data_IF_640191712469
#
_entry.id   IF_640191712469
#
_cell.length_a   1.000
_cell.length_b   1.000
_cell.length_c   1.000
_cell.angle_alpha   90.00
_cell.angle_beta   90.00
_cell.angle_gamma   90.00
#
_symmetry.space_group_name_H-M   'P 1'
#
loop_
_entity.id
_entity.type
_entity.pdbx_description
1 polymer ?
#
# COMPACT_ATOMS: atom_id res chain seq x y z
N UNK A 1 -10.61 -3.14 -10.41
CA UNK A 1 -9.97 -2.27 -9.76
C UNK A 1 -8.56 -2.74 -8.96
N UNK A 2 -7.56 -2.28 -8.72
CA UNK A 2 -6.39 -2.88 -8.23
C UNK A 2 -6.50 -2.65 -6.45
N UNK A 3 -6.25 -4.14 -6.16
CA UNK A 3 -6.25 -4.02 -4.95
C UNK A 3 -4.91 -3.01 -4.04
N UNK A 4 -5.33 -2.78 -2.72
CA UNK A 4 -4.07 -1.70 -2.43
C UNK A 4 -2.60 -2.54 -2.13
N UNK A 5 -2.80 -3.76 -2.01
CA UNK A 5 -1.47 -4.75 -2.14
C UNK A 5 -0.54 -4.87 -3.43
N UNK A 6 -1.69 -5.15 -4.57
CA UNK A 6 -1.27 -5.00 -5.94
C UNK A 6 -0.52 -4.16 -6.73
N UNK A 7 -1.22 -2.78 -5.98
CA UNK A 7 -0.78 -1.59 -6.12
C UNK A 7 0.64 -1.05 -5.55
N UNK A 8 0.80 -1.11 -4.22
CA UNK A 8 2.20 -0.96 -3.51
C UNK A 8 3.29 -2.25 -4.05
N UNK A 9 2.84 -3.61 -4.30
CA UNK A 9 3.82 -4.71 -4.93
C UNK A 9 4.06 -4.01 -6.57
N UNK A 10 3.46 -3.59 -6.97
CA UNK A 10 3.60 -3.12 -8.51
C UNK A 10 4.09 -1.48 -8.41
N UNK A 11 4.06 -0.87 -7.57
CA UNK A 11 5.11 0.40 -7.13
C UNK A 11 6.24 0.12 -6.87
N UNK A 12 6.57 -0.60 -6.16
CA UNK A 12 7.70 -1.31 -5.61
C UNK A 12 8.60 -1.89 -6.39
N UNK A 13 7.92 -2.67 -7.33
CA UNK A 13 8.49 -3.41 -8.60
C UNK A 13 9.28 -1.94 -9.01
N UNK A 14 8.65 -1.35 -10.16
CA UNK A 14 8.96 -0.74 -10.75
C UNK A 14 9.47 0.63 -10.43
N UNK A 15 10.13 0.30 -9.08
CA UNK A 15 11.01 1.44 -8.56
C UNK A 15 12.24 0.79 -7.80
N UNK A 16 12.18 -0.46 -7.68
CA UNK A 16 13.39 -1.45 -7.29
C UNK A 16 12.89 -0.85 -5.62
N UNK A 17 12.09 -1.01 -5.01
CA UNK A 17 12.43 -0.12 -3.77
C UNK A 17 11.59 -1.55 -2.88
N UNK A 18 12.72 -1.76 -1.86
CA UNK A 18 12.03 -2.85 -0.67
C UNK A 18 11.29 -2.31 0.17
N UNK A 19 11.17 -3.01 0.92
CA UNK A 19 9.31 -2.44 2.14
C UNK A 19 10.67 -1.97 3.03
N UNK A 20 11.88 -2.10 2.92
CA UNK A 20 13.11 -0.93 4.21
C UNK A 20 13.12 0.34 3.48
N UNK A 21 13.39 0.45 1.96
CA UNK A 21 13.58 1.41 1.77
C UNK A 21 12.59 2.30 1.48
N UNK A 22 11.38 1.49 1.63
CA UNK A 22 10.03 2.76 2.09
C UNK A 22 10.11 3.04 3.22
N UNK A 23 10.34 2.15 4.16
CA UNK A 23 10.15 2.35 5.72
C UNK A 23 11.54 3.98 6.00
N UNK A 24 12.36 3.91 5.35
CA UNK A 24 13.24 5.29 5.49
C UNK A 24 12.51 5.81 4.63
N UNK A 25 12.37 6.11 3.55
CA UNK A 25 11.29 7.27 2.98
C UNK A 25 10.19 7.61 3.42
N UNK A 26 9.46 7.08 4.23
CA UNK A 26 8.23 6.99 4.57
C UNK A 26 7.72 7.76 6.17
N UNK A 27 8.95 7.19 7.08
CA UNK A 27 9.30 7.41 8.11
C UNK A 27 7.96 5.98 8.93
N UNK A 28 7.32 5.07 8.33
CA UNK A 28 6.54 4.21 8.84
C UNK A 28 7.38 2.91 8.75
N UNK A 29 7.15 1.98 9.66
CA UNK A 29 7.85 0.63 10.11
C UNK A 29 7.43 0.03 9.12
N UNK A 30 8.89 -0.95 9.15
CA UNK A 30 8.99 -1.79 7.77
C UNK A 30 8.40 -3.11 7.90
N UNK A 31 7.63 -3.37 9.26
CA UNK A 31 6.64 -4.57 9.34
C UNK A 31 4.96 -4.24 9.01
N UNK A 32 4.85 -2.28 8.89
CA UNK A 32 3.50 -2.20 8.45
C UNK A 32 3.22 -2.24 7.27
N UNK A 33 4.65 -2.03 6.37
CA UNK A 33 4.92 -1.62 4.98
C UNK A 33 4.81 -2.95 4.62
N UNK A 34 5.23 -3.94 5.22
CA UNK A 34 5.18 -5.66 4.63
C UNK A 34 3.81 -5.85 4.73
N UNK A 35 2.66 -5.54 5.70
CA UNK A 35 1.61 -5.92 6.00
C UNK A 35 0.83 -5.11 4.70
N UNK A 36 0.93 -3.84 4.60
CA UNK A 36 0.07 -3.51 3.72
C UNK A 36 0.49 -3.79 1.98
N UNK A 37 1.41 -4.62 2.06
CA UNK A 37 2.16 -4.86 0.64
C UNK A 37 1.35 -6.52 0.31
N UNK A 38 1.25 -7.36 1.50
CA UNK A 38 0.87 -8.17 1.45
C UNK A 38 -1.22 -8.95 1.70
N UNK A 39 -1.40 -7.63 2.54
CA UNK A 39 -2.79 -7.71 2.70
C UNK A 39 -3.59 -6.63 2.17
N UNK A 40 -2.84 -5.72 2.31
CA UNK A 40 -3.42 -4.27 1.06
C UNK A 40 -4.07 -3.43 3.08
N UNK A 41 -5.76 -3.09 2.41
CA UNK A 41 -6.32 -2.35 3.26
C UNK A 41 -6.76 -3.36 4.22
N UNK A 42 -7.26 -4.39 4.10
CA UNK A 42 -7.93 -5.58 4.20
C UNK A 42 -7.30 -6.22 5.60
N UNK A 43 -5.88 -6.17 5.90
CA UNK A 43 -5.31 -6.94 6.94
C UNK A 43 -5.65 -6.51 8.51
N UNK A 44 -6.01 -7.12 9.52
CA UNK A 44 -5.78 -6.80 10.71
C UNK A 44 -5.01 -5.40 11.35
N UNK A 45 -3.76 -4.79 10.20
CA UNK A 45 -3.45 -3.17 10.45
C UNK A 45 -3.63 -3.00 9.31
N UNK A 46 -4.82 -1.85 9.12
CA UNK A 46 -5.70 -0.53 8.72
C UNK A 46 -4.20 0.44 8.21
N UNK A 47 -3.81 0.96 7.35
CA UNK A 47 -2.80 2.02 6.85
C UNK A 47 -4.07 3.19 7.17
N UNK A 48 -3.42 4.22 7.55
CA UNK A 48 -4.04 5.64 8.05
C UNK A 48 -3.92 6.41 6.85
N UNK A 49 -4.54 7.26 6.41
CA UNK A 49 -4.59 8.16 4.95
C UNK A 49 -3.54 8.91 4.78
N UNK A 50 -3.01 8.91 6.37
CA UNK A 50 -1.60 9.72 6.19
C UNK A 50 -0.23 9.10 5.59
N UNK A 51 -0.54 7.76 6.16
CA UNK A 51 0.86 6.77 5.83
C UNK A 51 0.19 6.04 4.40
N UNK A 52 -1.22 6.28 3.89
CA UNK A 52 -1.49 6.44 2.27
C UNK A 52 -1.00 7.55 1.14
N UNK A 53 -0.46 8.05 1.95
CA UNK A 53 -0.19 9.53 1.02
C UNK A 53 1.08 9.69 1.20
N UNK A 54 1.87 9.13 2.42
CA UNK A 54 3.46 8.71 2.04
C UNK A 54 3.75 7.98 1.35
N UNK A 55 3.02 6.90 1.08
CA UNK A 55 3.32 5.70 0.23
C UNK A 55 3.24 6.28 -0.91
N UNK A 56 2.16 7.24 -1.53
CA UNK A 56 2.09 7.26 -2.44
C UNK A 56 3.01 8.30 -3.38
N UNK A 57 3.53 9.17 -2.36
CA UNK A 57 4.52 10.11 -2.44
C UNK A 57 5.77 9.45 -2.75
N UNK A 58 5.80 8.59 -2.06
CA UNK A 58 7.62 7.31 -1.94
C UNK A 58 7.35 6.73 -3.42
N UNK A 59 6.30 5.75 -3.84
CA UNK A 59 5.98 5.43 -5.16
C UNK A 59 5.55 5.91 -6.16
N UNK A 60 5.36 7.05 -6.43
CA UNK A 60 5.51 8.26 -6.88
C UNK A 60 4.13 7.68 -7.62
N UNK A 61 3.06 6.95 -6.91
CA UNK A 61 1.68 6.70 -7.35
C UNK A 61 0.23 8.29 -7.43
N UNK A 62 -0.47 8.19 -8.18
CA UNK A 62 -1.75 8.99 -7.81
C UNK A 62 -1.89 8.81 -6.65
N UNK A 63 -2.47 9.40 -5.72
CA UNK A 63 -2.71 9.95 -4.05
C UNK A 63 -4.44 9.43 -4.43
N UNK A 64 -5.33 9.48 -5.29
CA UNK A 64 -6.82 8.96 -5.66
C UNK A 64 -6.60 7.65 -5.69
N UNK A 65 -5.57 7.06 -6.82
CA UNK A 65 -5.86 5.63 -6.82
C UNK A 65 -5.25 4.82 -5.76
N UNK A 66 -4.28 5.55 -4.58
CA UNK A 66 -4.19 4.52 -3.42
C UNK A 66 -5.09 4.88 -2.38
N UNK A 67 -5.95 5.94 -2.43
CA UNK A 67 -7.17 6.02 -1.18
C UNK A 67 -8.49 5.03 -1.39
N UNK A 68 -8.36 5.78 -3.25
CA UNK A 68 -9.60 4.68 -3.45
C UNK A 68 -9.33 3.05 -3.22
N UNK A 69 -8.05 2.26 -3.86
CA UNK A 69 -7.68 1.01 -3.81
C UNK A 69 -7.32 0.51 -2.38
N UNK A 70 -7.70 1.53 -0.95
CA UNK A 70 -7.63 1.11 0.47
C UNK A 70 -8.89 1.17 0.61
N UNK A 71 -9.66 1.90 -0.02
CA UNK A 71 -11.44 2.09 0.37
C UNK A 71 -12.23 0.53 -0.26
N UNK A 72 -11.87 0.09 -1.29
CA UNK A 72 -12.70 -1.13 -2.67
C UNK A 72 -11.95 -2.17 -1.50
N UNK A 73 -13.28 -2.95 -0.77
CA UNK A 73 -13.54 -4.19 -0.70
C UNK A 73 -12.75 -4.98 -2.13
N UNK A 74 -12.00 -5.68 -2.17
CA UNK A 74 -12.06 -6.73 -2.89
C UNK A 74 -13.52 -7.44 -3.37
N UNK A 75 -14.49 -7.44 -3.90
CA UNK A 75 -15.74 -7.86 -4.60
C UNK A 75 -15.24 -9.69 -4.01
N UNK A 76 -16.06 -9.93 -3.42
CA UNK A 76 -16.34 -11.06 -2.23
C UNK A 76 -15.52 -12.31 -2.26
N UNK A 77 -14.63 -12.88 -1.83
CA UNK A 77 -14.68 -14.14 -1.81
C UNK A 77 -16.11 -14.83 -1.06
N UNK A 78 -16.90 -14.93 -2.45
CA UNK A 78 -17.82 -15.49 -2.43
C UNK A 78 -18.25 -16.98 -2.73
N UNK A 79 -17.17 -17.83 -1.77
CA UNK A 79 -17.40 -19.24 -2.36
C UNK A 79 -17.77 -19.81 -1.03
#
# INVERSE_FOLDING_TARGET
MADLSQLLQQGMRRRHLTAQALAERTGIRTPRIRVFAQDGARGPVHPTEAELAELAAALALPLPEVLDAARTPAEASQV
#
